data_IF_241605135329
#
_entry.id   IF_241605135329
#
_cell.length_a   1.000
_cell.length_b   1.000
_cell.length_c   1.000
_cell.angle_alpha   90.00
_cell.angle_beta   90.00
_cell.angle_gamma   90.00
#
_symmetry.space_group_name_H-M   'P 1'
#
loop_
_entity.id
_entity.type
_entity.pdbx_description
1 polymer ?
#
# COMPACT_ATOMS: atom_id res chain seq x y z
N UNK A 1 -22.32 4.67 -47.14
CA UNK A 1 -21.01 4.36 -46.05
C UNK A 1 -21.03 5.49 -45.22
N UNK A 2 -21.18 5.13 -43.86
CA UNK A 2 -21.55 5.95 -42.88
C UNK A 2 -20.40 5.89 -42.10
N UNK A 3 -19.28 7.02 -42.18
CA UNK A 3 -18.05 6.87 -41.53
C UNK A 3 -18.51 7.51 -40.05
N UNK A 4 -18.23 6.97 -39.15
CA UNK A 4 -18.37 6.91 -38.00
C UNK A 4 -17.12 7.30 -37.32
N UNK A 5 -16.95 8.88 -36.52
CA UNK A 5 -15.40 9.18 -36.18
C UNK A 5 -15.50 9.06 -35.03
N UNK A 6 -14.92 8.34 -34.12
CA UNK A 6 -14.44 8.00 -32.33
C UNK A 6 -14.47 9.51 -31.73
N UNK A 7 -15.59 9.62 -30.79
CA UNK A 7 -15.69 10.90 -30.00
C UNK A 7 -14.46 11.04 -28.86
N UNK A 8 -13.81 12.08 -30.11
CA UNK A 8 -12.61 12.86 -29.17
C UNK A 8 -12.38 14.23 -28.99
N UNK A 9 -13.41 14.76 -28.40
CA UNK A 9 -14.25 16.18 -28.22
C UNK A 9 -13.32 17.29 -28.61
N UNK A 10 -12.35 17.18 -28.56
CA UNK A 10 -11.07 18.33 -28.97
C UNK A 10 -10.54 18.12 -30.28
N UNK A 11 -10.75 17.31 -30.58
CA UNK A 11 -10.42 16.81 -32.10
C UNK A 11 -11.49 17.05 -32.88
N UNK A 12 -12.96 16.58 -32.60
CA UNK A 12 -14.45 16.76 -33.52
C UNK A 12 -14.67 18.29 -33.40
N UNK A 13 -14.13 19.62 -32.28
CA UNK A 13 -14.51 20.64 -32.31
C UNK A 13 -13.65 21.15 -33.45
N UNK A 14 -12.35 20.88 -33.71
CA UNK A 14 -11.69 21.46 -34.89
C UNK A 14 -11.64 21.34 -35.83
N UNK A 15 -11.93 19.67 -36.32
CA UNK A 15 -13.00 19.29 -37.64
C UNK A 15 -13.83 20.03 -38.25
N UNK A 16 -15.33 19.97 -36.87
CA UNK A 16 -16.42 20.81 -37.39
C UNK A 16 -15.93 21.97 -38.11
N UNK A 17 -15.02 22.90 -37.32
CA UNK A 17 -14.51 24.00 -37.81
C UNK A 17 -13.86 24.44 -39.21
N UNK A 18 -13.10 23.55 -39.30
CA UNK A 18 -12.06 23.12 -40.79
C UNK A 18 -13.71 22.81 -41.93
N UNK A 19 -14.87 21.68 -41.41
CA UNK A 19 -15.87 21.99 -42.80
C UNK A 19 -16.48 22.87 -43.10
N UNK A 20 -16.87 23.47 -41.67
CA UNK A 20 -17.59 24.55 -41.81
C UNK A 20 -16.76 25.76 -42.64
N UNK A 21 -15.05 25.78 -42.73
CA UNK A 21 -14.72 26.76 -43.59
C UNK A 21 -14.77 26.39 -45.32
N UNK A 22 -14.90 24.82 -45.26
CA UNK A 22 -14.81 24.26 -46.39
C UNK A 22 -15.81 23.97 -47.37
N UNK A 23 -16.89 23.96 -46.25
CA UNK A 23 -18.09 23.73 -47.80
C UNK A 23 -18.70 25.29 -48.03
N UNK A 24 -18.74 25.67 -48.70
CA UNK A 24 -19.10 26.80 -49.11
C UNK A 24 -20.78 26.89 -49.13
N UNK A 25 -21.21 28.16 -48.39
CA UNK A 25 -22.90 28.61 -47.60
C UNK A 25 -23.53 28.11 -46.16
N UNK A 26 -22.11 27.75 -45.27
CA UNK A 26 -22.30 27.49 -43.85
C UNK A 26 -22.11 28.14 -42.92
N UNK A 27 -21.47 29.48 -43.39
CA UNK A 27 -20.97 30.25 -42.48
C UNK A 27 -22.83 30.88 -42.15
N UNK A 28 -22.62 30.77 -40.85
CA UNK A 28 -23.59 31.11 -39.56
C UNK A 28 -22.76 32.50 -39.52
N UNK A 29 -23.72 33.61 -40.49
CA UNK A 29 -23.62 35.10 -39.66
C UNK A 29 -23.18 35.55 -38.42
N UNK A 30 -22.20 34.98 -37.87
CA UNK A 30 -21.92 36.09 -36.36
C UNK A 30 -20.85 36.46 -37.01
N UNK A 31 -20.92 37.69 -37.03
CA UNK A 31 -20.04 39.27 -36.87
C UNK A 31 -18.73 39.24 -36.04
N UNK A 32 -18.16 38.16 -35.87
CA UNK A 32 -16.94 38.53 -35.23
C UNK A 32 -16.02 39.46 -36.28
N UNK A 33 -16.34 40.82 -35.80
CA UNK A 33 -15.05 41.69 -36.03
C UNK A 33 -14.23 40.69 -36.20
N UNK A 34 -13.23 40.89 -37.50
CA UNK A 34 -11.83 40.82 -37.07
C UNK A 34 -11.11 41.12 -36.72
N UNK A 35 -11.40 40.84 -35.38
CA UNK A 35 -9.93 41.18 -33.89
C UNK A 35 -8.51 40.76 -34.77
N UNK A 36 -7.70 41.60 -35.13
CA UNK A 36 -6.44 41.32 -35.32
C UNK A 36 -6.04 40.41 -35.08
N UNK A 37 -5.34 39.38 -35.44
CA UNK A 37 -4.81 37.94 -35.13
C UNK A 37 -3.56 38.60 -34.17
N UNK A 38 -3.23 40.06 -33.67
CA UNK A 38 -2.24 40.85 -33.01
C UNK A 38 -2.96 41.10 -31.78
N UNK A 39 -4.07 41.73 -31.75
CA UNK A 39 -5.22 41.66 -30.73
C UNK A 39 -5.11 40.55 -29.76
N UNK A 40 -5.47 40.15 -29.99
CA UNK A 40 -5.86 38.31 -29.73
C UNK A 40 -4.29 37.70 -28.66
N UNK A 41 -3.29 37.98 -30.06
CA UNK A 41 -1.58 37.73 -29.40
C UNK A 41 -1.51 38.64 -27.99
N UNK A 42 -1.75 40.21 -28.26
CA UNK A 42 -1.07 40.98 -27.12
C UNK A 42 -2.53 40.87 -25.61
N UNK A 43 -3.87 40.46 -26.14
CA UNK A 43 -4.92 40.16 -24.98
C UNK A 43 -4.00 38.68 -23.88
N UNK A 44 -3.75 37.87 -25.18
CA UNK A 44 -3.16 36.20 -24.08
C UNK A 44 -1.70 36.55 -23.76
N UNK A 45 -0.74 37.59 -24.44
CA UNK A 45 0.47 37.89 -23.83
C UNK A 45 0.73 39.18 -22.67
N UNK A 46 -0.88 39.30 -21.82
CA UNK A 46 -0.81 39.59 -20.09
C UNK A 46 0.19 38.71 -19.69
N UNK A 47 1.39 39.63 -19.89
CA UNK A 47 2.86 38.60 -19.27
C UNK A 47 2.49 38.25 -17.71
N UNK A 48 2.24 36.54 -18.10
CA UNK A 48 1.91 35.79 -16.81
C UNK A 48 3.09 35.90 -15.66
N UNK A 49 2.92 36.93 -14.47
CA UNK A 49 3.90 37.17 -13.34
C UNK A 49 5.24 36.10 -13.27
N UNK A 50 6.42 36.90 -13.67
CA UNK A 50 7.51 35.79 -13.97
C UNK A 50 7.55 34.50 -12.64
N UNK A 51 7.83 34.93 -11.44
CA UNK A 51 6.95 34.43 -10.43
C UNK A 51 5.95 33.19 -10.65
N UNK A 52 4.89 33.05 -11.02
CA UNK A 52 4.05 32.30 -11.75
C UNK A 52 4.34 30.75 -13.07
N UNK A 53 5.28 31.68 -13.91
CA UNK A 53 5.98 31.05 -14.68
C UNK A 53 6.89 30.37 -14.21
N UNK A 54 7.72 30.71 -13.48
CA UNK A 54 8.71 30.00 -12.68
C UNK A 54 8.58 28.87 -11.54
N UNK A 55 7.30 28.89 -10.89
CA UNK A 55 6.30 27.83 -9.95
C UNK A 55 5.75 26.99 -10.87
N UNK A 56 5.35 27.20 -11.99
CA UNK A 56 4.11 26.39 -13.23
C UNK A 56 5.56 25.25 -13.71
N UNK A 57 6.88 25.91 -14.24
CA UNK A 57 7.81 24.88 -14.63
C UNK A 57 8.63 24.74 -13.65
N UNK A 58 8.66 24.56 -12.53
CA UNK A 58 9.08 23.51 -11.16
C UNK A 58 8.26 22.75 -10.96
N UNK A 59 7.03 22.52 -11.10
CA UNK A 59 5.84 21.35 -10.85
C UNK A 59 6.07 20.59 -11.91
N UNK A 60 5.84 21.43 -13.24
CA UNK A 60 6.30 20.42 -14.77
C UNK A 60 7.46 19.68 -14.48
N UNK A 61 8.62 20.55 -14.14
CA UNK A 61 9.97 19.51 -13.82
C UNK A 61 10.06 18.16 -12.96
N UNK A 62 9.33 18.69 -12.06
CA UNK A 62 8.86 17.46 -10.89
C UNK A 62 8.20 16.66 -11.43
N UNK A 63 7.22 16.69 -12.42
CA UNK A 63 6.20 16.27 -12.90
C UNK A 63 6.83 15.11 -13.89
N UNK A 64 7.92 15.52 -15.08
CA UNK A 64 9.00 15.00 -15.69
C UNK A 64 9.46 14.03 -14.88
N UNK A 65 9.84 14.63 -13.95
CA UNK A 65 10.95 13.48 -12.83
C UNK A 65 10.28 12.69 -12.31
N UNK A 66 9.06 12.63 -11.51
CA UNK A 66 8.19 11.72 -11.13
C UNK A 66 7.86 10.65 -12.41
N UNK A 67 7.47 10.87 -13.79
CA UNK A 67 7.20 10.12 -14.64
C UNK A 67 8.34 9.10 -15.43
N UNK A 68 9.59 9.89 -15.90
CA UNK A 68 11.12 9.07 -16.06
C UNK A 68 11.62 7.74 -14.62
N UNK A 69 11.30 8.69 -13.45
CA UNK A 69 11.80 7.65 -12.32
C UNK A 69 10.29 6.37 -12.23
N UNK A 70 9.41 6.56 -12.48
CA UNK A 70 8.08 5.48 -13.03
C UNK A 70 8.16 4.93 -14.10
N UNK A 71 8.40 5.46 -15.05
CA UNK A 71 8.83 4.75 -16.38
C UNK A 71 10.37 3.74 -16.23
N UNK A 72 11.45 4.05 -15.40
CA UNK A 72 12.67 4.00 -15.36
C UNK A 72 12.20 1.99 -13.90
N UNK A 73 11.49 2.35 -13.22
CA UNK A 73 11.14 1.34 -12.30
C UNK A 73 10.51 0.46 -12.78
N UNK A 74 9.39 0.55 -14.01
CA UNK A 74 8.75 -0.31 -14.91
C UNK A 74 9.39 -1.23 -15.48
N UNK A 75 10.63 -0.37 -16.10
CA UNK A 75 11.57 -1.07 -16.94
C UNK A 75 12.38 -1.85 -16.61
N UNK A 76 12.88 -1.70 -15.24
CA UNK A 76 13.95 -2.64 -13.99
C UNK A 76 12.53 -3.89 -13.40
N UNK A 77 11.62 -3.43 -13.33
CA UNK A 77 10.81 -4.77 -13.23
C UNK A 77 10.80 -5.61 -14.17
N UNK A 78 10.33 -5.25 -15.09
CA UNK A 78 10.20 -5.94 -16.54
C UNK A 78 11.58 -7.00 -16.50
N UNK A 79 12.63 -6.11 -16.81
CA UNK A 79 13.68 -6.80 -16.66
C UNK A 79 14.07 -7.54 -15.65
N UNK A 80 13.83 -7.31 -14.63
CA UNK A 80 14.35 -7.99 -13.76
C UNK A 80 13.67 -9.61 -13.72
N UNK A 81 12.30 -9.15 -13.74
CA UNK A 81 11.20 -10.35 -13.93
C UNK A 81 11.95 -11.53 -15.20
N UNK A 82 12.12 -11.35 -16.21
CA UNK A 82 13.00 -11.73 -17.74
C UNK A 82 13.89 -12.38 -16.80
N UNK A 83 14.79 -11.79 -16.31
CA UNK A 83 15.82 -12.68 -15.47
C UNK A 83 15.58 -13.47 -14.54
N UNK A 84 14.64 -13.44 -14.00
CA UNK A 84 14.06 -14.11 -13.32
C UNK A 84 13.69 -15.77 -14.15
N UNK A 85 12.65 -14.90 -15.13
CA UNK A 85 12.44 -16.40 -16.00
C UNK A 85 13.47 -17.04 -16.43
N UNK A 86 14.29 -16.54 -16.86
CA UNK A 86 15.72 -16.83 -17.67
C UNK A 86 16.51 -17.79 -16.74
N UNK A 87 16.76 -17.61 -15.39
CA UNK A 87 17.35 -18.25 -14.58
C UNK A 87 16.48 -19.87 -14.01
N UNK A 88 15.32 -19.56 -14.08
CA UNK A 88 14.61 -20.78 -13.51
C UNK A 88 14.49 -21.71 -14.91
N UNK A 89 14.61 -21.55 -15.77
CA UNK A 89 14.53 -21.78 -17.30
C UNK A 89 15.61 -22.88 -17.39
N UNK A 90 17.47 -21.94 -17.29
CA UNK A 90 18.44 -22.46 -17.00
C UNK A 90 18.33 -23.60 -15.75
N UNK A 91 17.72 -23.41 -14.82
CA UNK A 91 18.09 -24.11 -13.41
C UNK A 91 17.18 -25.82 -13.57
N UNK A 92 16.23 -25.14 -14.54
CA UNK A 92 15.38 -26.28 -14.85
C UNK A 92 15.84 -27.87 -15.50
N UNK A 93 17.07 -27.13 -16.68
CA UNK A 93 17.60 -27.91 -17.53
C UNK A 93 18.87 -28.11 -17.29
N UNK A 94 19.46 -27.87 -16.00
CA UNK A 94 21.02 -27.99 -15.70
C UNK A 94 21.97 -26.53 -16.53
N UNK A 95 21.43 -25.91 -17.20
CA UNK A 95 22.64 -25.06 -18.21
C UNK A 95 22.84 -23.76 -17.46
N UNK A 96 23.00 -23.72 -16.12
CA UNK A 96 23.39 -22.76 -15.51
C UNK A 96 24.70 -22.16 -15.68
N UNK A 97 25.01 -21.05 -16.10
CA UNK A 97 26.02 -20.32 -15.78
C UNK A 97 27.15 -19.75 -14.88
N UNK A 98 28.29 -19.57 -14.74
CA UNK A 98 28.83 -19.15 -13.28
C UNK A 98 28.35 -18.11 -13.05
N UNK A 99 27.79 -16.81 -13.41
CA UNK A 99 27.89 -15.61 -12.93
C UNK A 99 26.14 -16.36 -12.40
N UNK A 100 25.32 -17.16 -12.91
CA UNK A 100 23.78 -16.86 -12.92
C UNK A 100 23.90 -18.03 -11.40
N UNK A 101 25.25 -19.20 -11.42
CA UNK A 101 25.27 -19.72 -10.13
C UNK A 101 25.13 -18.95 -8.98
N UNK A 102 26.04 -18.00 -8.99
CA UNK A 102 26.67 -16.75 -8.02
C UNK A 102 25.45 -16.11 -7.94
N UNK A 103 24.76 -15.38 -8.76
CA UNK A 103 23.18 -14.80 -8.25
C UNK A 103 22.52 -15.81 -7.38
N UNK A 104 21.71 -17.40 -8.21
CA UNK A 104 20.88 -17.76 -7.32
C UNK A 104 21.45 -18.12 -6.14
N UNK A 105 22.94 -18.35 -5.76
CA UNK A 105 23.40 -18.55 -4.24
C UNK A 105 23.06 -17.41 -3.66
N UNK A 106 23.15 -16.01 -3.70
CA UNK A 106 23.02 -14.84 -3.30
C UNK A 106 21.57 -14.90 -3.02
N UNK A 107 20.86 -14.92 -3.97
CA UNK A 107 19.25 -15.19 -3.96
C UNK A 107 18.98 -16.45 -2.84
N UNK A 108 19.23 -17.51 -2.58
CA UNK A 108 19.25 -18.29 -1.65
C UNK A 108 19.31 -18.21 -0.51
N UNK A 109 20.87 -17.09 -0.03
CA UNK A 109 20.96 -16.62 1.06
C UNK A 109 20.48 -15.72 1.83
N UNK A 110 19.86 -14.69 0.89
CA UNK A 110 18.62 -13.37 0.77
C UNK A 110 17.38 -14.03 1.77
N UNK A 111 17.17 -14.72 1.14
CA UNK A 111 15.59 -15.57 1.10
C UNK A 111 16.20 -16.48 2.57
N UNK A 112 16.91 -17.36 2.90
CA UNK A 112 16.91 -17.97 4.04
C UNK A 112 17.24 -17.10 5.02
N UNK A 113 17.86 -16.14 5.04
CA UNK A 113 17.58 -15.19 6.32
C UNK A 113 16.17 -14.29 6.44
N UNK A 114 15.82 -13.93 5.66
CA UNK A 114 14.16 -13.30 5.66
C UNK A 114 13.18 -14.45 5.87
N UNK A 115 13.68 -15.87 5.20
CA UNK A 115 12.64 -16.43 6.23
C UNK A 115 12.84 -17.02 8.00
N UNK A 116 14.85 -17.27 8.29
CA UNK A 116 15.26 -17.19 9.40
C UNK A 116 14.87 -16.23 10.76
N UNK A 117 14.70 -14.98 9.91
CA UNK A 117 13.80 -13.57 11.05
C UNK A 117 13.04 -13.53 10.96
N UNK A 118 11.89 -14.52 10.48
CA UNK A 118 10.37 -14.92 11.21
C UNK A 118 10.52 -15.95 12.24
N UNK A 119 11.28 -17.01 12.14
CA UNK A 119 11.38 -18.00 13.11
C UNK A 119 11.67 -16.84 14.47
N UNK A 120 11.27 -17.46 15.36
CA UNK A 120 11.05 -16.79 16.70
C UNK A 120 12.01 -17.28 17.34
N UNK A 121 13.10 -16.30 17.48
CA UNK A 121 14.08 -16.08 18.74
C UNK A 121 14.43 -17.49 19.97
N UNK A 122 12.77 -18.21 20.60
CA UNK A 122 12.35 -18.68 21.61
C UNK A 122 11.54 -19.73 21.21
N UNK A 123 12.16 -20.44 20.04
CA UNK A 123 11.58 -21.62 20.09
C UNK A 123 12.27 -22.71 20.59
N UNK A 124 12.67 -22.32 21.72
CA UNK A 124 12.96 -23.84 22.53
C UNK A 124 12.24 -23.40 23.96
N UNK A 125 11.93 -22.29 24.42
CA UNK A 125 11.11 -21.89 25.22
C UNK A 125 9.32 -22.03 24.98
N UNK A 126 9.26 -21.68 23.87
CA UNK A 126 8.28 -21.80 23.32
C UNK A 126 7.59 -23.58 23.17
N UNK A 127 8.20 -24.04 23.08
CA UNK A 127 8.63 -26.26 22.94
C UNK A 127 8.32 -26.12 24.03
N UNK A 128 8.71 -25.70 25.39
CA UNK A 128 9.02 -25.81 27.08
C UNK A 128 7.63 -25.84 27.41
N UNK A 129 7.04 -24.16 27.19
CA UNK A 129 5.29 -23.82 27.56
C UNK A 129 4.01 -25.15 26.42
N UNK A 130 4.93 -25.17 25.27
CA UNK A 130 3.47 -25.68 24.48
C UNK A 130 3.80 -27.41 25.23
N UNK A 131 4.65 -28.16 25.30
CA UNK A 131 4.57 -29.41 25.99
C UNK A 131 4.22 -29.13 27.20
N UNK A 132 4.43 -28.32 28.29
CA UNK A 132 3.85 -27.75 29.55
C UNK A 132 2.26 -27.91 29.42
N UNK A 133 1.61 -27.61 28.24
CA UNK A 133 0.50 -26.91 28.02
C UNK A 133 -0.40 -28.54 28.00
N UNK A 134 0.53 -29.27 26.59
CA UNK A 134 0.03 -30.93 26.16
C UNK A 134 -0.01 -31.72 27.44
N UNK A 135 0.91 -31.31 28.54
CA UNK A 135 0.83 -32.28 30.05
C UNK A 135 0.10 -32.11 30.50
N UNK A 136 -0.79 -30.93 30.91
CA UNK A 136 -1.97 -30.06 31.64
C UNK A 136 -3.22 -30.85 30.78
N UNK A 137 -3.12 -30.26 29.64
CA UNK A 137 -4.54 -31.11 28.93
C UNK A 137 -4.55 -32.96 29.35
N UNK A 138 -3.60 -33.55 29.28
CA UNK A 138 -3.43 -35.19 29.56
C UNK A 138 -3.75 -35.10 30.71
N UNK A 139 -3.72 -34.72 31.64
CA UNK A 139 -3.79 -34.72 33.39
C UNK A 139 -5.04 -33.89 33.69
N UNK A 140 -5.60 -33.38 32.54
CA UNK A 140 -7.21 -32.73 33.28
C UNK A 140 -7.79 -34.45 32.65
N UNK A 141 -7.84 -34.86 31.65
CA UNK A 141 -8.50 -35.73 31.20
C UNK A 141 -8.17 -37.00 32.57
N UNK A 142 -7.09 -37.19 32.92
CA UNK A 142 -7.17 -38.12 34.41
C UNK A 142 -7.94 -38.01 35.03
N UNK A 143 -7.77 -37.04 36.14
CA UNK A 143 -8.06 -36.39 37.52
C UNK A 143 -9.68 -36.31 37.41
N UNK A 144 -10.44 -36.63 36.47
CA UNK A 144 -11.57 -36.55 36.29
C UNK A 144 -12.28 -37.80 36.99
N UNK A 145 -11.42 -39.05 37.61
CA UNK A 145 -11.40 -40.12 38.38
C UNK A 145 -11.61 -39.84 39.85
N UNK A 146 -11.45 -38.50 40.39
CA UNK A 146 -11.01 -38.67 41.57
C UNK A 146 -11.94 -37.38 42.03
N UNK A 147 -12.40 -37.16 42.75
CA UNK A 147 -13.48 -36.77 43.51
C UNK A 147 -13.20 -36.75 44.86
N UNK A 148 -12.35 -35.68 45.59
CA UNK A 148 -12.84 -35.94 47.35
C UNK A 148 -14.13 -34.89 47.52
N UNK A 149 -14.80 -35.12 48.37
CA UNK A 149 -15.60 -35.22 48.92
C UNK A 149 -15.39 -33.78 49.63
N UNK A 150 -16.73 -32.83 49.06
CA UNK A 150 -16.67 -31.49 49.44
C UNK A 150 -16.29 -31.13 51.37
N UNK A 151 -14.89 -29.92 51.32
CA UNK A 151 -15.06 -29.53 52.38
C UNK A 151 -15.06 -28.39 52.03
N UNK A 152 -16.05 -27.87 52.96
CA UNK A 152 -16.98 -26.56 53.17
C UNK A 152 -15.48 -25.58 53.57
N UNK A 153 -15.72 -24.59 52.46
CA UNK A 153 -14.21 -23.67 52.87
C UNK A 153 -15.65 -22.08 53.45
N UNK A 154 -15.20 -21.47 54.47
CA UNK A 154 -15.76 -20.76 54.99
C UNK A 154 -15.86 -19.34 54.33
N UNK A 155 -16.78 -18.72 53.97
CA UNK A 155 -16.94 -17.68 53.42
C UNK A 155 -16.49 -16.66 54.01
N UNK A 156 -15.63 -16.18 54.73
CA UNK A 156 -15.10 -14.67 55.71
C UNK A 156 -13.33 -15.18 55.11
N UNK A 157 -12.82 -15.39 53.80
CA UNK A 157 -12.09 -15.35 53.75
C UNK A 157 -11.76 -14.46 51.93
N UNK A 158 -13.14 -14.23 51.75
CA UNK A 158 -12.75 -14.00 50.01
C UNK A 158 -12.54 -12.86 49.53
N UNK A 159 -12.80 -11.90 51.33
CA UNK A 159 -12.71 -10.29 50.90
C UNK A 159 -10.86 -9.84 51.52
N UNK A 160 -10.12 -10.25 50.26
CA UNK A 160 -8.48 -9.67 50.36
C UNK A 160 -8.82 -8.42 49.45
N UNK A 161 -9.38 -7.38 49.90
CA UNK A 161 -9.80 -6.32 49.08
C UNK A 161 -8.44 -5.67 48.29
N UNK A 162 -7.35 -6.32 48.38
CA UNK A 162 -5.84 -5.35 48.57
C UNK A 162 -4.76 -6.25 47.18
N UNK A 163 -5.58 -7.22 46.58
CA UNK A 163 -4.62 -7.70 44.92
C UNK A 163 -5.60 -6.57 43.48
N UNK A 164 -5.97 -5.63 43.80
CA UNK A 164 -6.03 -4.48 42.63
C UNK A 164 -5.25 -3.66 42.57
N UNK A 165 -3.99 -4.26 42.86
CA UNK A 165 -2.96 -3.32 42.45
C UNK A 165 -1.64 -4.16 41.28
N UNK A 166 -2.26 -4.75 40.11
CA UNK A 166 -2.04 -5.29 39.36
C UNK A 166 -0.50 -4.75 38.67
N UNK A 167 -0.44 -3.66 38.56
CA UNK A 167 0.96 -2.76 38.04
C UNK A 167 0.71 -1.78 38.30
N UNK A 168 1.49 -1.30 39.64
CA UNK A 168 2.32 -0.07 40.00
C UNK A 168 2.96 0.62 38.93
N UNK A 169 2.96 1.46 37.89
CA UNK A 169 4.08 2.11 36.99
C UNK A 169 3.95 1.73 35.36
N UNK A 170 2.67 0.82 34.92
CA UNK A 170 2.24 0.59 33.54
C UNK A 170 1.95 2.63 32.89
N UNK A 171 1.43 2.83 33.58
CA UNK A 171 0.78 4.66 33.34
C UNK A 171 1.02 5.23 34.20
N UNK A 172 1.77 5.60 35.68
CA UNK A 172 1.78 6.79 36.12
C UNK A 172 0.99 8.16 35.37
N UNK A 173 -0.18 8.27 36.00
CA UNK A 173 -1.78 9.00 35.20
C UNK A 173 -2.77 8.58 34.30
N UNK A 174 -2.77 7.85 34.14
CA UNK A 174 -3.66 7.15 33.63
C UNK A 174 -4.60 6.80 35.14
N UNK A 175 -5.89 7.35 34.89
CA UNK A 175 -6.88 7.32 35.74
C UNK A 175 -7.63 5.15 35.66
N UNK A 176 -8.06 4.54 36.90
CA UNK A 176 -8.72 3.63 36.52
C UNK A 176 -9.72 3.99 35.67
N UNK A 177 -9.63 3.18 34.76
CA UNK A 177 -11.09 3.23 33.62
C UNK A 177 -11.80 2.00 34.28
N UNK A 178 -12.66 2.97 35.09
CA UNK A 178 -13.53 1.93 35.49
C UNK A 178 -14.50 1.57 34.32
N UNK A 179 -15.35 0.30 34.67
CA UNK A 179 -15.56 -0.42 32.97
C UNK A 179 -17.30 -0.40 33.35
N UNK A 180 -17.81 0.58 34.00
CA UNK A 180 -19.26 1.11 34.14
C UNK A 180 -19.76 2.21 33.43
N UNK A 181 -18.48 2.87 32.56
CA UNK A 181 -18.91 4.42 32.06
C UNK A 181 -19.05 3.68 30.77
N UNK A 182 -19.60 2.55 29.90
CA UNK A 182 -19.60 2.34 28.60
C UNK A 182 -21.10 2.47 27.87
N UNK A 183 -21.85 2.83 28.96
CA UNK A 183 -23.14 2.99 27.98
C UNK A 183 -24.09 3.80 28.07
N UNK A 184 -23.47 5.16 28.39
CA UNK A 184 -24.21 6.41 28.17
C UNK A 184 -23.80 6.84 26.47
N UNK A 185 -25.11 6.81 26.20
CA UNK A 185 -25.51 7.53 24.54
C UNK A 185 -24.78 9.39 24.46
N UNK A 186 -24.10 9.66 23.72
CA UNK A 186 -24.28 11.41 23.16
C UNK A 186 -23.37 11.45 21.78
#
# INVERSE_FOLDING_TARGET
MTITFTKNSKTTGSLNRLLETVLPGHTTNTALKPTSSSQIINSTQKKLKPELVRRQRKKEKLEQRKNVKLERLSREQVESQARYDVLLQHSKHGTLTTDEKKELKRLIKKNVVNVQSWRMENEEELKEIQQDIMELQKTEYTRVKRRPTTKRLDATQLYNKKQAKRFPGLTPGLAPVDMEDSDEED
#
